data_IF_411526262956
#
_entry.id   IF_411526262956
#
_cell.length_a   1.000
_cell.length_b   1.000
_cell.length_c   1.000
_cell.angle_alpha   90.00
_cell.angle_beta   90.00
_cell.angle_gamma   90.00
#
_symmetry.space_group_name_H-M   'P 1'
#
loop_
_entity.id
_entity.type
_entity.pdbx_description
1 polymer ?
#
# COMPACT_ATOMS: atom_id res chain seq x y z
N UNK A 1 -21.30 -10.95 6.64
CA UNK A 1 -20.36 -9.90 7.57
C UNK A 1 -20.36 -10.07 9.12
N UNK A 2 -22.11 -10.67 9.30
CA UNK A 2 -22.97 -11.17 10.80
C UNK A 2 -21.90 -12.64 11.17
N UNK A 3 -21.62 -13.40 10.50
CA UNK A 3 -20.42 -14.35 10.74
C UNK A 3 -19.29 -13.57 11.43
N UNK A 4 -18.61 -12.94 10.93
CA UNK A 4 -17.12 -12.29 10.82
C UNK A 4 -17.69 -11.61 11.85
N UNK A 5 -18.59 -11.06 11.97
CA UNK A 5 -18.75 -10.33 13.81
C UNK A 5 -18.78 -11.39 14.90
N UNK A 6 -19.52 -12.23 14.39
CA UNK A 6 -20.06 -13.15 15.56
C UNK A 6 -18.53 -13.83 16.01
N UNK A 7 -17.72 -14.13 15.38
CA UNK A 7 -16.52 -14.99 15.44
C UNK A 7 -15.21 -14.34 16.40
N UNK A 8 -15.38 -12.98 16.59
CA UNK A 8 -14.58 -12.17 17.05
C UNK A 8 -13.88 -11.16 16.37
N UNK A 9 -13.79 -11.70 15.11
CA UNK A 9 -12.89 -10.59 14.15
C UNK A 9 -13.52 -9.62 14.18
N UNK A 10 -12.64 -8.72 14.52
CA UNK A 10 -11.99 -7.58 14.38
C UNK A 10 -11.48 -6.19 13.40
N UNK A 11 -10.83 -7.23 12.56
CA UNK A 11 -9.90 -6.50 11.87
C UNK A 11 -9.74 -7.33 9.85
N UNK A 12 -8.96 -6.97 9.46
CA UNK A 12 -8.99 -7.46 7.72
C UNK A 12 -7.57 -6.77 7.27
N UNK A 13 -7.36 -7.33 6.30
CA UNK A 13 -5.88 -7.13 5.25
C UNK A 13 -6.64 -7.45 4.06
N UNK A 14 -6.91 -6.23 3.48
CA UNK A 14 -6.92 -6.60 1.94
C UNK A 14 -5.92 -6.10 0.95
N UNK A 15 -5.56 -6.61 -0.29
CA UNK A 15 -4.87 -6.82 -1.14
C UNK A 15 -6.03 -5.62 -2.35
N UNK A 16 -5.92 -4.56 -2.29
CA UNK A 16 -6.05 -3.64 -3.34
C UNK A 16 -5.15 -3.34 -4.93
N UNK A 17 -3.86 -3.57 -4.36
CA UNK A 17 -3.14 -3.28 -5.14
C UNK A 17 -2.76 -2.15 -6.13
N UNK A 18 -3.92 -1.50 -6.84
CA UNK A 18 -3.98 -0.62 -6.92
C UNK A 18 -5.44 -0.02 -7.52
N UNK A 19 -5.70 1.42 -7.19
CA UNK A 19 -6.91 2.00 -8.06
C UNK A 19 -7.43 2.53 -9.42
N UNK A 20 -6.64 2.36 -9.96
CA UNK A 20 -6.31 2.23 -11.52
C UNK A 20 -6.81 0.74 -12.27
N UNK A 21 -8.13 0.94 -13.24
CA UNK A 21 -8.55 -0.20 -13.62
C UNK A 21 -7.56 -1.15 -14.84
N UNK A 22 -6.46 0.27 -15.42
CA UNK A 22 -5.69 -0.67 -16.51
C UNK A 22 -4.52 -1.38 -15.58
N UNK A 23 -3.80 -0.46 -14.24
CA UNK A 23 -2.78 -1.17 -13.67
C UNK A 23 -2.93 -2.47 -12.96
N UNK A 24 -4.51 -3.01 -13.00
CA UNK A 24 -5.55 -4.25 -12.53
C UNK A 24 -5.54 -5.06 -13.13
N UNK A 25 -5.12 -4.85 -14.43
CA UNK A 25 -5.45 -5.82 -15.99
C UNK A 25 -3.69 -6.21 -15.70
N UNK A 26 -2.85 -4.93 -15.72
CA UNK A 26 -1.97 -5.68 -15.93
C UNK A 26 -1.10 -6.86 -14.63
N UNK A 27 -1.56 -6.04 -13.29
CA UNK A 27 -1.01 -7.30 -12.25
C UNK A 27 -1.92 -8.36 -12.55
N UNK A 28 -2.46 -8.40 -13.64
CA UNK A 28 -3.84 -10.10 -13.21
C UNK A 28 -4.01 -9.93 -11.93
N UNK A 29 -4.47 -9.34 -11.60
CA UNK A 29 -5.88 -9.54 -10.52
C UNK A 29 -7.52 -9.29 -10.78
N UNK A 30 -7.48 -10.48 -11.60
CA UNK A 30 -8.77 -10.99 -12.01
C UNK A 30 -10.05 -10.49 -11.25
N UNK A 31 -9.81 -10.91 -9.77
CA UNK A 31 -10.75 -10.94 -9.08
C UNK A 31 -11.40 -9.39 -8.43
N UNK A 32 -10.62 -8.67 -8.62
CA UNK A 32 -10.22 -7.19 -7.95
C UNK A 32 -11.36 -6.26 -9.31
N UNK A 33 -10.82 -6.81 -10.69
CA UNK A 33 -11.43 -5.73 -11.56
C UNK A 33 -12.55 -5.61 -11.82
N UNK A 34 -13.64 -7.17 -11.81
CA UNK A 34 -15.02 -6.46 -11.61
C UNK A 34 -15.72 -5.74 -10.27
N UNK A 35 -14.85 -5.92 -9.13
CA UNK A 35 -15.50 -5.81 -7.78
C UNK A 35 -14.50 -3.46 -7.68
N UNK A 36 -13.73 -3.55 -8.31
CA UNK A 36 -13.20 -1.97 -8.21
C UNK A 36 -14.20 -1.19 -8.10
N UNK A 37 -15.21 -0.78 -9.05
CA UNK A 37 -16.61 0.07 -9.44
C UNK A 37 -17.05 0.34 -7.57
N UNK A 38 -16.80 -0.51 -6.90
CA UNK A 38 -17.55 -1.34 -5.40
C UNK A 38 -17.16 -0.64 -4.41
N UNK A 39 -15.53 -0.66 -4.68
CA UNK A 39 -14.56 -0.60 -3.46
C UNK A 39 -14.73 0.03 -2.62
N UNK A 40 -15.31 1.54 -2.50
CA UNK A 40 -15.45 2.16 -1.76
C UNK A 40 -16.83 1.85 -1.10
N UNK A 41 -17.85 1.90 -1.69
CA UNK A 41 -19.16 0.51 -0.74
C UNK A 41 -18.26 -0.59 -0.50
N UNK A 42 -18.03 -1.67 -0.56
CA UNK A 42 -17.16 -2.24 0.41
C UNK A 42 -16.60 -2.46 1.48
N UNK A 43 -15.53 -1.45 1.66
CA UNK A 43 -14.84 -1.00 2.65
C UNK A 43 -16.10 0.01 3.53
N UNK A 44 -16.79 0.81 3.37
CA UNK A 44 -17.72 1.24 4.00
C UNK A 44 -19.02 0.25 4.42
N UNK A 45 -19.02 -1.38 4.01
CA UNK A 45 -19.88 -2.09 4.32
C UNK A 45 -18.56 -2.66 5.50
N UNK A 46 -17.80 -2.97 5.55
CA UNK A 46 -16.47 -3.13 6.86
C UNK A 46 -16.66 -2.29 7.83
N UNK A 47 -16.72 -1.27 7.42
CA UNK A 47 -17.04 -0.35 8.60
C UNK A 47 -17.69 -0.20 9.49
N UNK A 48 -19.08 -0.03 8.98
CA UNK A 48 -20.04 -0.09 9.26
C UNK A 48 -20.41 -1.62 10.53
N UNK A 49 -20.10 -2.54 10.20
CA UNK A 49 -19.39 -3.65 10.79
C UNK A 49 -18.69 -3.37 11.94
N UNK A 50 -17.77 -2.44 11.83
CA UNK A 50 -16.85 -2.09 12.98
C UNK A 50 -15.43 -2.72 12.73
N UNK A 51 -15.39 -3.24 11.73
CA UNK A 51 -13.55 -3.73 11.06
C UNK A 51 -12.98 -2.82 10.77
N UNK A 52 -11.87 -3.36 11.43
CA UNK A 52 -10.66 -2.25 11.23
C UNK A 52 -9.94 -2.62 9.82
N UNK A 53 -10.13 -2.18 8.96
CA UNK A 53 -9.14 -2.52 7.58
C UNK A 53 -7.77 -2.04 7.34
N UNK A 54 -7.00 -2.53 7.14
CA UNK A 54 -5.84 -2.52 6.57
C UNK A 54 -5.56 -2.94 5.05
N UNK A 55 -5.21 -1.85 4.29
CA UNK A 55 -5.30 -1.92 2.64
C UNK A 55 -3.79 -2.07 2.73
N UNK A 56 -3.65 -2.83 1.48
CA UNK A 56 -2.17 -2.71 1.04
C UNK A 56 -2.42 -2.29 -0.59
N UNK A 57 -1.16 -1.62 -1.21
CA UNK A 57 -0.95 -1.18 -2.55
C UNK A 57 0.19 -1.43 -2.50
N UNK A 58 0.58 -1.50 -3.99
CA UNK A 58 1.53 -2.16 -4.80
C UNK A 58 1.90 -0.89 -6.02
N UNK A 59 3.06 0.21 -6.27
CA UNK A 59 3.21 1.05 -6.99
C UNK A 59 3.58 0.69 -8.07
N UNK A 60 3.83 1.81 -9.09
CA UNK A 60 4.72 1.31 -9.92
C UNK A 60 4.25 0.31 -11.57
N UNK A 61 3.28 0.16 -11.47
CA UNK A 61 2.76 -0.54 -12.79
C UNK A 61 2.98 0.14 -14.28
N UNK A 62 2.57 -0.36 -14.70
CA UNK A 62 3.01 1.00 -16.37
C UNK A 62 2.29 1.45 -16.49
N UNK A 63 1.21 1.80 -16.27
CA UNK A 63 0.44 2.71 -15.74
C UNK A 63 0.02 3.78 -14.85
N UNK A 64 0.74 3.65 -13.98
CA UNK A 64 1.20 4.20 -12.86
C UNK A 64 1.55 5.96 -13.04
N UNK A 65 0.99 6.79 -12.41
CA UNK A 65 1.72 7.88 -12.78
C UNK A 65 1.49 8.89 -11.43
N UNK A 66 2.73 10.30 -11.14
CA UNK A 66 2.60 10.53 -9.35
C UNK A 66 1.02 11.10 -9.47
N UNK A 67 0.05 10.81 -10.04
CA UNK A 67 -1.09 11.48 -10.05
C UNK A 67 -2.11 10.33 -9.25
N UNK A 68 -1.59 9.67 -10.17
CA UNK A 68 -2.37 8.17 -9.83
C UNK A 68 -1.70 7.66 -8.49
N UNK A 69 -0.67 7.62 -7.99
CA UNK A 69 -0.52 7.79 -6.31
C UNK A 69 -1.17 8.53 -5.98
N UNK A 70 -0.89 9.48 -5.59
CA UNK A 70 -1.70 10.60 -4.72
C UNK A 70 -3.03 10.61 -4.86
N UNK A 71 -4.16 10.28 -6.01
CA UNK A 71 -5.30 9.31 -5.83
C UNK A 71 -5.66 8.45 -5.13
N UNK A 72 -4.31 6.81 -4.95
CA UNK A 72 -4.65 6.25 -4.16
C UNK A 72 -4.34 6.33 -2.95
N UNK A 73 -3.54 7.67 -2.40
CA UNK A 73 -3.83 7.83 -0.99
C UNK A 73 -5.05 8.93 -0.62
N UNK A 74 -5.25 9.49 -1.46
CA UNK A 74 -7.02 10.15 -1.39
C UNK A 74 -7.88 8.81 -1.19
N UNK A 75 -7.91 8.09 -2.25
CA UNK A 75 -8.98 6.75 -1.76
C UNK A 75 -8.67 6.01 -0.42
N UNK A 76 -7.58 6.30 0.30
CA UNK A 76 -7.16 5.56 1.18
C UNK A 76 -7.42 6.49 2.68
N UNK A 77 -7.24 7.67 2.52
CA UNK A 77 -7.45 8.39 3.60
C UNK A 77 -9.44 8.79 3.23
N UNK A 78 -9.97 8.78 2.37
CA UNK A 78 -11.65 8.96 2.35
C UNK A 78 -12.09 7.46 3.10
N UNK A 79 -11.32 6.64 2.86
CA UNK A 79 -12.07 5.11 2.96
C UNK A 79 -11.79 4.87 4.88
N UNK A 80 -11.10 5.38 5.18
CA UNK A 80 -10.67 5.72 6.47
C UNK A 80 -10.13 4.46 7.02
N UNK A 81 -8.77 3.77 5.94
CA UNK A 81 -8.45 2.71 6.79
C UNK A 81 -7.88 2.97 7.88
N UNK A 82 -7.59 1.79 8.77
CA UNK A 82 -7.14 2.07 9.91
C UNK A 82 -5.45 1.94 9.65
N UNK A 83 -4.98 1.09 8.89
CA UNK A 83 -3.44 1.17 8.48
C UNK A 83 -3.31 1.17 6.69
N UNK A 84 -2.78 1.76 5.95
CA UNK A 84 -2.56 1.05 4.68
C UNK A 84 -0.90 1.09 4.29
N UNK A 85 -0.66 -0.10 3.57
CA UNK A 85 0.62 -0.15 3.13
C UNK A 85 1.27 0.07 1.67
N UNK A 86 1.86 0.82 1.33
CA UNK A 86 2.15 1.38 0.07
C UNK A 86 3.98 0.75 0.22
N UNK A 87 3.72 -0.05 -1.05
CA UNK A 87 4.96 -0.84 -1.53
C UNK A 87 5.39 -0.71 -2.87
N UNK A 88 6.63 -0.44 -3.19
CA UNK A 88 6.33 -0.32 -4.81
C UNK A 88 7.26 -1.68 -5.61
N UNK A 89 6.44 -2.29 -6.59
CA UNK A 89 5.96 -3.11 -7.48
C UNK A 89 7.59 -4.30 -7.33
N UNK A 90 8.02 -5.33 -7.31
CA UNK A 90 9.37 -5.96 -6.98
C UNK A 90 9.35 -6.42 -7.64
N UNK A 91 10.39 -6.91 -8.82
CA UNK A 91 10.38 -7.76 -9.79
C UNK A 91 11.45 -9.00 -9.15
N UNK A 92 11.21 -9.78 -8.47
CA UNK A 92 11.78 -11.06 -7.87
C UNK A 92 11.80 -12.42 -9.19
N UNK A 93 13.30 -12.70 -8.99
CA UNK A 93 13.73 -13.65 -10.01
C UNK A 93 12.64 -14.59 -10.17
N UNK A 94 12.68 -15.15 -11.58
CA UNK A 94 11.99 -16.07 -11.68
C UNK A 94 10.47 -15.83 -12.02
N UNK A 95 10.40 -14.78 -11.90
CA UNK A 95 8.67 -14.70 -12.21
C UNK A 95 8.37 -13.74 -13.59
N UNK A 96 6.94 -13.65 -13.72
CA UNK A 96 7.02 -13.18 -14.96
C UNK A 96 7.28 -11.70 -15.18
N UNK A 97 7.09 -10.79 -14.21
CA UNK A 97 7.26 -9.73 -14.27
C UNK A 97 9.17 -9.19 -14.23
N UNK A 98 9.74 -10.13 -13.63
CA UNK A 98 10.92 -9.87 -13.62
C UNK A 98 11.62 -9.90 -15.53
N UNK A 99 10.76 -11.21 -16.06
CA UNK A 99 11.44 -11.85 -17.42
C UNK A 99 10.92 -10.51 -17.97
N UNK A 100 9.91 -10.07 -17.74
CA UNK A 100 9.65 -9.03 -18.97
C UNK A 100 10.37 -7.67 -18.73
N UNK A 101 10.70 -7.32 -17.28
CA UNK A 101 11.31 -5.95 -17.43
C UNK A 101 13.01 -6.21 -17.50
N UNK A 102 13.53 -7.75 -17.79
CA UNK A 102 14.78 -8.15 -18.43
C UNK A 102 14.49 -8.00 -20.04
N UNK A 103 13.95 -8.26 -20.35
CA UNK A 103 13.60 -8.18 -21.92
C UNK A 103 13.52 -7.27 -22.11
N UNK A 104 12.83 -5.82 -21.56
CA UNK A 104 12.80 -4.85 -22.00
C UNK A 104 14.07 -3.99 -21.84
N UNK A 105 14.92 -4.03 -20.59
CA UNK A 105 15.81 -3.61 -20.77
C UNK A 105 16.02 -2.75 -19.53
N UNK A 106 14.83 -3.01 -18.76
CA UNK A 106 14.46 -2.02 -17.59
C UNK A 106 14.81 -2.63 -16.29
N UNK A 107 15.50 -3.46 -16.14
CA UNK A 107 16.13 -3.46 -14.67
C UNK A 107 17.12 -3.03 -14.30
N UNK A 108 17.68 -2.37 -13.10
CA UNK A 108 18.22 -2.06 -12.03
C UNK A 108 19.48 -2.79 -11.53
N UNK A 109 20.01 -2.07 -11.16
CA UNK A 109 21.39 -3.07 -10.79
C UNK A 109 21.72 -4.20 -10.96
N UNK A 110 21.50 -4.46 -12.47
CA UNK A 110 22.50 -5.92 -13.37
C UNK A 110 21.39 -6.70 -13.18
N UNK A 111 19.93 -6.23 -12.84
CA UNK A 111 19.16 -7.48 -12.36
C UNK A 111 18.95 -7.96 -11.56
N UNK A 112 20.21 -7.31 -10.13
CA UNK A 112 20.57 -8.14 -9.23
C UNK A 112 20.32 -7.38 -7.85
N UNK A 113 19.25 -6.67 -7.69
CA UNK A 113 19.36 -5.30 -6.92
C UNK A 113 19.56 -5.83 -5.45
N UNK A 114 19.03 -7.26 -4.85
CA UNK A 114 18.85 -7.60 -3.66
C UNK A 114 20.44 -8.07 -2.96
N UNK A 115 21.35 -8.13 -3.98
CA UNK A 115 22.86 -8.04 -3.80
C UNK A 115 23.80 -6.74 -3.98
N UNK A 116 22.57 -5.70 -4.40
CA UNK A 116 23.56 -4.69 -5.23
C UNK A 116 23.51 -3.28 -3.69
N UNK A 117 25.29 -3.25 -3.50
CA UNK A 117 25.33 -2.17 -2.49
C UNK A 117 24.84 -0.76 -2.36
N UNK A 118 24.28 -0.15 -3.86
CA UNK A 118 23.45 0.83 -4.00
C UNK A 118 21.92 0.82 -3.61
N UNK A 119 21.56 -0.36 -3.62
CA UNK A 119 20.07 -0.92 -3.64
C UNK A 119 19.81 -0.18 -2.18
N UNK A 120 18.14 0.18 -1.94
CA UNK A 120 17.64 0.62 -0.35
C UNK A 120 16.07 -0.50 -0.45
N UNK A 121 16.21 -0.44 0.93
CA UNK A 121 14.88 -0.69 0.99
C UNK A 121 13.68 0.14 0.48
N UNK A 122 13.10 -0.78 -0.24
CA UNK A 122 11.64 0.12 -0.86
C UNK A 122 12.29 0.80 -2.15
N UNK A 123 13.15 1.02 -2.65
CA UNK A 123 13.26 2.09 -3.81
C UNK A 123 13.11 0.94 -4.74
N UNK A 124 13.12 1.94 -6.12
CA UNK A 124 12.50 0.99 -7.26
C UNK A 124 13.66 -0.05 -7.77
N UNK A 125 13.69 -0.91 -8.39
CA UNK A 125 14.52 -2.02 -8.36
C UNK A 125 14.60 -2.04 -10.00
N UNK A 126 13.57 -1.16 -10.66
CA UNK A 126 13.41 -1.35 -12.32
C UNK A 126 12.87 -0.14 -12.82
N UNK A 127 13.38 0.77 -13.97
CA UNK A 127 12.85 2.08 -14.77
C UNK A 127 10.84 1.74 -15.16
N UNK A 128 10.00 2.54 -14.38
CA UNK A 128 9.20 2.70 -14.77
C UNK A 128 8.52 3.09 -16.16
N UNK A 129 7.33 2.63 -16.71
CA UNK A 129 7.41 3.33 -17.91
C UNK A 129 7.20 5.05 -17.89
N UNK A 130 6.07 5.48 -16.79
CA UNK A 130 6.12 7.03 -16.74
C UNK A 130 6.55 7.92 -15.91
N UNK A 131 8.00 7.30 -15.54
CA UNK A 131 8.32 8.29 -14.74
C UNK A 131 9.73 7.23 -14.17
N UNK A 132 10.74 8.37 -13.62
CA UNK A 132 12.02 7.94 -13.28
C UNK A 132 11.64 6.69 -11.79
N UNK A 133 12.87 6.17 -11.88
CA UNK A 133 12.88 5.43 -10.76
C UNK A 133 13.31 6.02 -9.18
N UNK A 134 13.73 7.11 -9.43
CA UNK A 134 13.96 7.99 -8.60
C UNK A 134 12.51 8.50 -7.43
N UNK A 135 11.67 9.02 -9.23
CA UNK A 135 10.53 9.49 -8.93
C UNK A 135 9.57 9.15 -8.00
N UNK A 136 9.17 7.06 -8.78
CA UNK A 136 8.45 6.62 -7.83
C UNK A 136 8.83 6.11 -6.85
N UNK A 137 10.25 6.26 -6.23
CA UNK A 137 10.66 5.81 -4.94
C UNK A 137 10.09 7.48 -4.25
N UNK A 138 10.29 8.51 -4.22
CA UNK A 138 9.74 9.11 -3.89
C UNK A 138 8.60 9.43 -3.36
N UNK A 139 7.95 9.04 -3.84
CA UNK A 139 6.52 9.23 -4.39
C UNK A 139 5.76 8.18 -3.68
N UNK A 140 6.40 6.92 -3.41
CA UNK A 140 6.17 6.29 -2.35
C UNK A 140 6.48 6.70 -0.88
N UNK A 141 7.39 7.05 -0.78
CA UNK A 141 7.78 7.53 0.50
C UNK A 141 7.18 8.69 1.01
N UNK A 142 6.59 10.02 0.14
CA UNK A 142 5.19 10.67 0.50
C UNK A 142 3.99 10.25 0.71
N UNK A 143 3.70 9.08 -0.17
CA UNK A 143 2.48 8.95 -0.38
C UNK A 143 2.45 7.67 1.62
N UNK A 144 3.82 6.97 2.46
CA UNK A 144 3.53 6.89 3.30
C UNK A 144 3.64 7.98 4.33
N UNK A 145 3.90 8.93 4.19
CA UNK A 145 4.07 10.02 5.14
C UNK A 145 3.38 10.89 5.16
N UNK A 146 2.28 11.10 3.45
CA UNK A 146 1.42 11.98 4.01
C UNK A 146 -0.34 10.76 5.07
N UNK A 147 -0.19 9.47 4.14
CA UNK A 147 -1.08 8.56 5.32
C UNK A 147 -0.99 8.75 6.42
N UNK A 148 0.10 9.06 7.03
CA UNK A 148 0.66 8.90 8.47
C UNK A 148 0.77 9.93 9.23
N UNK A 149 0.44 11.47 8.63
CA UNK A 149 0.60 12.68 9.32
C UNK A 149 -0.52 12.67 10.52
N UNK A 150 0.08 13.74 11.42
CA UNK A 150 -1.47 13.37 12.70
C UNK A 150 -2.64 14.06 12.26
N UNK A 151 -2.59 14.91 11.12
CA UNK A 151 -4.01 15.23 11.12
C UNK A 151 -4.33 14.31 9.98
N UNK A 152 -4.08 13.01 9.28
CA UNK A 152 -4.76 12.11 8.71
C UNK A 152 -5.12 11.27 9.96
N UNK A 153 -3.99 10.66 10.64
CA UNK A 153 -4.67 9.92 12.08
C UNK A 153 -5.62 10.22 12.53
N UNK A 154 -6.00 11.87 13.32
CA UNK A 154 -7.14 12.47 13.65
C UNK A 154 -8.40 12.10 12.93
N UNK A 155 -8.41 12.53 11.86
CA UNK A 155 -9.36 12.23 10.61
C UNK A 155 -10.06 10.94 10.54
N UNK A 156 -9.10 9.73 10.59
CA UNK A 156 -9.15 8.49 10.57
C UNK A 156 -9.69 7.72 12.09
N UNK A 157 -9.25 8.17 12.68
CA UNK A 157 -9.45 7.96 14.10
C UNK A 157 -10.85 8.15 14.87
N UNK A 158 -11.55 9.26 14.19
CA UNK A 158 -13.06 10.12 13.88
C UNK A 158 -13.67 9.19 13.21
N UNK A 159 -13.37 7.89 12.65
CA UNK A 159 -14.53 7.01 12.59
C UNK A 159 -15.38 5.88 14.20
N UNK A 160 -16.24 6.85 14.46
CA UNK A 160 -16.86 6.37 15.90
C UNK A 160 -16.67 4.31 16.02
N UNK A 161 -17.54 3.68 14.69
CA UNK A 161 -18.11 2.64 14.13
C UNK A 161 -16.71 1.89 14.58
N UNK A 162 -15.86 1.85 13.80
CA UNK A 162 -14.58 1.13 13.41
C UNK A 162 -13.16 1.29 15.10
N UNK A 163 -13.29 2.62 15.73
CA UNK A 163 -12.37 2.47 16.65
C UNK A 163 -12.83 2.70 17.79
N UNK A 164 -14.05 3.42 17.96
CA UNK A 164 -14.54 3.74 19.55
C UNK A 164 -15.71 2.33 19.98
N UNK A 165 -15.62 1.43 19.37
CA UNK A 165 -16.25 0.32 20.00
C UNK A 165 -15.79 -0.19 20.95
N UNK A 166 -14.42 -0.36 21.76
CA UNK A 166 -13.80 -0.84 22.67
C UNK A 166 -12.43 0.17 23.23
N UNK A 167 -12.08 0.14 24.04
CA UNK A 167 -10.79 0.45 24.42
C UNK A 167 -9.18 0.13 23.98
N UNK A 168 -9.90 -1.48 23.95
CA UNK A 168 -8.66 -2.45 23.18
C UNK A 168 -8.52 -1.69 21.77
N UNK A 169 -9.48 -1.79 20.96
CA UNK A 169 -9.51 -1.00 19.75
C UNK A 169 -8.87 0.52 19.41
N UNK A 170 -9.25 1.21 20.22
CA UNK A 170 -8.96 2.59 20.61
C UNK A 170 -6.88 2.36 20.87
N UNK A 171 -6.57 1.52 21.52
CA UNK A 171 -5.29 1.37 21.86
C UNK A 171 -4.81 0.33 20.65
N UNK A 172 -5.05 -0.54 20.05
CA UNK A 172 -4.61 -1.11 18.79
C UNK A 172 -4.41 0.00 17.72
N UNK A 173 -5.48 0.97 17.49
CA UNK A 173 -5.22 1.95 16.31
C UNK A 173 -3.90 2.76 16.79
N UNK A 174 -3.97 3.26 18.00
CA UNK A 174 -2.66 4.50 18.25
C UNK A 174 -1.93 3.67 18.44
N UNK A 175 -1.55 2.45 18.92
CA UNK A 175 -0.26 1.79 19.19
C UNK A 175 0.58 1.21 17.30
N UNK A 176 -0.32 1.09 16.76
CA UNK A 176 0.06 0.49 15.26
C UNK A 176 0.00 1.54 14.62
N UNK A 177 -0.51 2.62 14.14
CA UNK A 177 -0.33 3.55 13.57
C UNK A 177 0.64 4.55 14.05
N UNK A 178 1.08 4.87 14.94
CA UNK A 178 2.37 5.92 15.72
C UNK A 178 3.47 5.05 15.91
N UNK A 179 3.65 3.74 15.77
CA UNK A 179 4.73 2.61 15.45
C UNK A 179 5.14 3.00 13.90
N UNK A 180 3.96 2.93 12.92
CA UNK A 180 4.17 2.96 11.53
C UNK A 180 4.39 4.58 10.88
N UNK A 181 4.31 5.21 11.79
CA UNK A 181 4.46 6.89 11.87
C UNK A 181 5.59 6.80 12.34
N UNK A 182 6.52 6.34 12.90
CA UNK A 182 7.82 6.39 13.81
C UNK A 182 8.71 5.28 12.90
N UNK A 183 8.51 4.47 12.05
CA UNK A 183 9.39 3.28 11.32
C UNK A 183 9.07 3.77 10.02
N UNK A 184 9.08 5.04 9.29
CA UNK A 184 8.80 5.64 8.10
C UNK A 184 10.06 6.33 7.98
N UNK A 185 10.55 6.87 8.94
CA UNK A 185 11.70 8.26 8.59
C UNK A 185 12.62 6.72 8.97
N UNK A 186 12.78 5.81 9.23
CA UNK A 186 13.76 5.00 9.73
C UNK A 186 13.93 4.09 8.77
N UNK A 187 13.36 3.68 8.07
CA UNK A 187 13.32 2.79 6.75
C UNK A 187 13.64 3.55 5.55
N UNK A 188 13.59 4.95 5.67
CA UNK A 188 13.86 5.46 4.02
C UNK A 188 15.21 5.45 3.99
N UNK A 189 15.73 5.13 2.82
CA UNK A 189 17.11 4.88 2.80
C UNK A 189 18.05 3.68 3.64
N UNK A 190 17.44 3.07 3.79
CA UNK A 190 17.58 1.74 4.88
C UNK A 190 18.23 0.72 3.77
N UNK A 191 20.12 0.74 3.93
CA UNK A 191 20.62 -0.94 3.32
C UNK A 191 19.61 -2.11 3.23
N UNK A 192 19.12 -2.71 1.95
CA UNK A 192 19.06 -3.81 2.34
C UNK A 192 19.81 -4.88 2.46
N UNK A 193 19.27 -6.40 3.18
CA UNK A 193 20.19 -7.33 3.48
C UNK A 193 21.17 -7.41 4.97
N UNK A 194 21.62 -8.72 5.27
CA UNK A 194 22.14 -8.60 6.03
C UNK A 194 23.58 -7.65 5.95
N UNK A 195 23.67 -7.05 7.30
CA UNK A 195 24.80 -6.12 7.43
C UNK A 195 26.39 -6.98 8.38
#
# INVERSE_FOLDING_TARGET
>A
MKLLERSGNWGNVTGFETITPESLRDARKSPNIPRFSKYKEEVRILREHGMQSWAAFTLGYDHDTKESIEATVDFALESRFTLAAYNILMPYPNTPLYRKLEKEGRLLYDGKWWLHPKYRFNSAAFVPSLMSPEALTDACHAARTRFNTIPSLVHRFSDVKTHLRSLSRMGAFWKYTLLFKKEIPKKHGMRFGLQ
#
